data_IF_643265065843
#
_entry.id   IF_643265065843
#
_cell.length_a   1.000
_cell.length_b   1.000
_cell.length_c   1.000
_cell.angle_alpha   90.00
_cell.angle_beta   90.00
_cell.angle_gamma   90.00
#
_symmetry.space_group_name_H-M   'P 1'
#
loop_
_entity.id
_entity.type
_entity.pdbx_description
1 polymer ?
#
# COMPACT_ATOMS: atom_id res chain seq x y z
N UNK A 1 68.50 -63.85 62.35
CA UNK A 1 67.73 -62.58 62.08
C UNK A 1 66.87 -62.19 61.21
N UNK A 2 65.55 -61.98 60.93
CA UNK A 2 64.78 -61.18 60.22
C UNK A 2 65.02 -61.60 58.26
N UNK A 3 64.34 -62.24 57.50
CA UNK A 3 63.57 -62.26 56.33
C UNK A 3 62.88 -63.24 56.20
N UNK A 4 61.39 -62.97 55.48
CA UNK A 4 60.63 -61.85 54.74
C UNK A 4 59.60 -61.51 54.87
N UNK A 5 59.27 -60.52 55.12
CA UNK A 5 57.55 -60.37 54.79
C UNK A 5 57.05 -60.38 53.52
N UNK A 6 56.29 -61.25 52.98
CA UNK A 6 56.05 -61.11 51.65
C UNK A 6 54.42 -60.76 52.03
N UNK A 7 54.41 -59.46 51.31
CA UNK A 7 52.40 -58.64 51.31
C UNK A 7 51.72 -59.88 50.19
N UNK A 8 51.19 -60.92 50.87
CA UNK A 8 50.05 -61.57 49.71
C UNK A 8 48.53 -60.55 49.55
N UNK A 9 49.08 -60.47 48.45
CA UNK A 9 47.61 -59.65 47.80
C UNK A 9 46.29 -60.67 47.75
N UNK A 10 45.36 -60.74 48.79
CA UNK A 10 44.45 -61.27 48.09
C UNK A 10 43.70 -61.04 47.10
N UNK A 11 43.87 -61.62 46.30
CA UNK A 11 42.15 -61.07 45.41
C UNK A 11 41.55 -61.87 45.63
N UNK A 12 40.25 -60.63 46.10
CA UNK A 12 39.12 -60.95 46.47
C UNK A 12 38.43 -61.38 44.92
N UNK A 13 38.20 -62.66 44.85
CA UNK A 13 37.05 -62.79 43.80
C UNK A 13 35.97 -61.75 43.57
N UNK A 14 36.09 -61.03 41.92
CA UNK A 14 34.85 -60.08 42.16
C UNK A 14 33.85 -61.35 41.43
N UNK A 15 32.70 -60.62 42.86
CA UNK A 15 31.50 -61.79 42.01
C UNK A 15 31.37 -61.28 41.06
N UNK A 16 31.17 -62.22 39.89
CA UNK A 16 30.63 -61.65 38.69
C UNK A 16 29.21 -61.72 38.98
N UNK A 17 28.39 -61.29 38.56
CA UNK A 17 26.64 -61.40 38.28
C UNK A 17 26.60 -62.25 37.95
N UNK A 18 25.66 -63.10 38.16
CA UNK A 18 24.97 -64.58 36.73
C UNK A 18 24.12 -63.62 35.97
N UNK A 19 23.96 -64.33 34.57
CA UNK A 19 23.35 -63.95 33.71
C UNK A 19 22.07 -63.64 33.99
N UNK A 20 21.41 -64.29 34.87
CA UNK A 20 20.08 -64.44 35.42
C UNK A 20 19.86 -63.10 36.82
N UNK A 21 20.79 -62.92 37.31
CA UNK A 21 20.80 -61.76 38.10
C UNK A 21 20.82 -60.36 37.34
N UNK A 22 21.60 -60.07 35.85
CA UNK A 22 21.79 -59.34 35.60
C UNK A 22 19.86 -59.03 34.61
N UNK A 23 19.49 -60.05 33.98
CA UNK A 23 18.09 -60.61 33.85
C UNK A 23 17.10 -60.09 35.10
N UNK A 24 17.20 -60.32 35.91
CA UNK A 24 15.99 -60.20 36.98
C UNK A 24 16.67 -58.56 36.88
N UNK A 25 17.97 -57.79 37.31
CA UNK A 25 17.50 -56.38 37.61
C UNK A 25 17.43 -55.67 36.23
N UNK A 26 17.64 -56.13 35.14
CA UNK A 26 16.71 -55.25 33.75
C UNK A 26 15.55 -55.72 33.67
N UNK A 27 15.20 -56.37 34.25
CA UNK A 27 13.39 -56.93 34.63
C UNK A 27 12.57 -55.84 35.34
N UNK A 28 13.48 -55.92 36.74
CA UNK A 28 13.28 -54.55 37.63
C UNK A 28 13.46 -53.73 36.87
N UNK A 29 14.37 -53.30 36.30
CA UNK A 29 14.71 -51.76 35.62
C UNK A 29 13.47 -51.61 35.07
N UNK A 30 13.15 -52.26 33.82
CA UNK A 30 11.86 -52.19 32.36
C UNK A 30 10.76 -52.24 33.97
N UNK A 31 10.33 -52.70 34.52
CA UNK A 31 9.23 -52.63 34.88
C UNK A 31 8.95 -51.46 35.55
N UNK A 32 9.81 -51.23 36.42
CA UNK A 32 9.73 -49.66 37.21
C UNK A 32 10.01 -48.15 36.14
N UNK A 33 10.46 -48.91 34.97
CA UNK A 33 10.17 -47.56 34.31
C UNK A 33 9.21 -47.88 33.17
N UNK A 34 8.74 -48.55 33.12
CA UNK A 34 6.90 -48.88 32.21
C UNK A 34 6.11 -48.74 33.49
N UNK A 35 6.36 -48.78 35.10
CA UNK A 35 5.66 -47.94 36.24
C UNK A 35 5.82 -46.46 36.40
N UNK A 36 6.89 -45.61 35.96
CA UNK A 36 7.01 -44.68 35.49
C UNK A 36 6.12 -44.02 34.70
N UNK A 37 6.92 -44.61 33.64
CA UNK A 37 5.88 -44.31 32.38
C UNK A 37 4.44 -44.36 32.30
N UNK A 38 3.72 -45.48 33.38
CA UNK A 38 2.56 -45.71 33.70
C UNK A 38 1.65 -44.87 34.08
N UNK A 39 2.99 -44.26 35.21
CA UNK A 39 2.29 -43.46 36.32
C UNK A 39 2.33 -41.80 35.59
N UNK A 40 3.65 -41.13 35.00
CA UNK A 40 3.61 -39.95 34.15
C UNK A 40 2.79 -40.14 33.08
N UNK A 41 1.80 -41.03 32.58
CA UNK A 41 0.84 -41.28 31.54
C UNK A 41 -0.65 -40.84 32.57
N UNK A 42 -0.30 -41.49 34.20
CA UNK A 42 -1.85 -41.97 35.00
C UNK A 42 -2.00 -40.64 35.31
N UNK A 43 -0.58 -40.03 35.94
CA UNK A 43 -1.20 -38.34 36.74
C UNK A 43 -1.32 -37.54 36.32
N UNK A 44 -2.16 -37.35 34.74
CA UNK A 44 -2.69 -35.95 33.86
C UNK A 44 -3.91 -36.43 33.80
N UNK A 45 -4.47 -36.60 34.74
CA UNK A 45 -6.34 -36.73 34.63
C UNK A 45 -6.92 -35.85 33.78
N UNK A 46 -6.20 -34.82 33.28
CA UNK A 46 -7.29 -33.87 32.12
C UNK A 46 -6.30 -33.53 30.90
N UNK A 47 -5.33 -34.50 30.57
CA UNK A 47 -4.60 -34.49 29.13
C UNK A 47 -5.41 -34.84 28.17
N UNK A 48 -5.60 -34.75 27.00
CA UNK A 48 -5.74 -35.08 25.63
C UNK A 48 -4.83 -36.25 25.42
N UNK A 49 -5.57 -37.65 25.23
CA UNK A 49 -4.38 -38.18 24.58
C UNK A 49 -3.44 -37.51 22.83
N UNK A 50 -2.41 -37.09 22.70
CA UNK A 50 -1.96 -36.03 21.81
C UNK A 50 -2.34 -37.02 20.52
N UNK A 51 -2.73 -37.35 19.41
CA UNK A 51 -3.41 -38.15 18.11
C UNK A 51 -2.70 -37.51 17.27
N UNK A 52 -2.32 -37.94 16.21
CA UNK A 52 -2.19 -37.56 14.98
C UNK A 52 -2.59 -36.76 14.51
N UNK A 53 -4.49 -36.35 14.50
CA UNK A 53 -5.12 -35.09 14.47
C UNK A 53 -4.67 -34.04 15.29
N UNK A 54 -4.02 -34.31 16.48
CA UNK A 54 -3.95 -33.00 17.42
C UNK A 54 -2.42 -32.48 17.11
N UNK A 55 -1.81 -33.11 16.52
CA UNK A 55 -0.44 -32.87 15.69
C UNK A 55 -0.81 -31.87 14.30
N UNK A 56 -1.91 -32.33 13.22
CA UNK A 56 -1.87 -31.95 12.45
C UNK A 56 -2.53 -30.64 13.13
N UNK A 57 -3.59 -30.39 14.04
CA UNK A 57 -4.09 -29.31 14.22
C UNK A 57 -3.36 -28.42 14.79
N UNK A 58 -1.64 -28.63 15.35
CA UNK A 58 -1.33 -27.66 15.80
C UNK A 58 -0.34 -27.09 14.86
N UNK A 59 0.38 -28.20 13.76
CA UNK A 59 0.78 -27.70 12.39
C UNK A 59 -0.32 -26.56 11.61
N UNK A 60 -1.04 -26.50 11.75
CA UNK A 60 -2.14 -25.88 11.25
C UNK A 60 -2.44 -24.78 11.44
N UNK A 61 -2.46 -24.41 13.51
CA UNK A 61 -2.53 -23.60 14.04
C UNK A 61 -1.62 -22.47 13.61
N UNK A 62 -0.03 -23.26 13.69
CA UNK A 62 0.81 -22.32 13.83
C UNK A 62 1.70 -21.92 11.96
N UNK A 63 0.97 -22.66 10.65
CA UNK A 63 1.04 -22.08 9.58
C UNK A 63 0.23 -20.78 9.37
N UNK A 64 -0.97 -20.87 10.08
CA UNK A 64 -1.78 -19.61 9.87
C UNK A 64 -1.03 -18.28 10.98
N UNK A 65 -0.18 -18.75 11.67
CA UNK A 65 0.19 -17.48 12.42
C UNK A 65 1.41 -16.90 11.71
N UNK A 66 2.37 -18.00 11.52
CA UNK A 66 3.53 -17.66 10.63
C UNK A 66 3.02 -16.53 9.26
N UNK A 67 2.00 -17.32 8.41
CA UNK A 67 1.26 -16.22 7.63
C UNK A 67 0.72 -15.05 7.75
N UNK A 68 0.23 -14.99 8.81
CA UNK A 68 0.16 -13.70 9.64
C UNK A 68 1.15 -13.10 9.96
N UNK A 69 1.98 -13.41 10.57
CA UNK A 69 3.45 -12.63 11.48
C UNK A 69 4.02 -12.23 9.56
N UNK A 70 4.05 -12.96 9.01
CA UNK A 70 5.03 -12.33 7.71
C UNK A 70 4.08 -11.61 6.95
N UNK A 71 2.73 -12.05 6.43
CA UNK A 71 1.91 -10.97 5.97
C UNK A 71 1.96 -9.32 6.51
N UNK A 72 2.25 -9.57 8.03
CA UNK A 72 1.77 -8.32 8.35
C UNK A 72 3.12 -7.11 8.64
N UNK A 73 4.52 -8.26 8.12
CA UNK A 73 6.15 -7.83 8.15
C UNK A 73 5.99 -7.16 6.74
N UNK A 74 5.40 -7.86 5.83
CA UNK A 74 5.62 -7.29 4.42
C UNK A 74 4.57 -5.98 4.44
N UNK A 75 3.29 -6.21 5.03
CA UNK A 75 2.25 -5.13 4.33
C UNK A 75 2.04 -4.57 5.28
N UNK A 76 2.45 -3.24 5.58
CA UNK A 76 1.89 -2.40 6.67
C UNK A 76 0.35 -2.35 7.20
N UNK A 77 -0.74 -2.71 5.70
CA UNK A 77 -2.45 -2.19 5.68
C UNK A 77 -3.18 -3.62 5.96
N UNK A 78 -1.87 -4.74 6.16
CA UNK A 78 -2.66 -5.84 6.40
C UNK A 78 -3.04 -6.02 7.63
N UNK A 79 -2.17 -5.12 8.65
CA UNK A 79 -3.25 -5.34 10.41
C UNK A 79 -4.33 -4.94 10.18
N UNK A 80 -4.81 -3.66 9.52
CA UNK A 80 -6.50 -3.46 9.66
C UNK A 80 -6.86 -4.81 8.80
N UNK A 81 -7.07 -5.03 7.30
CA UNK A 81 -7.45 -6.44 6.99
C UNK A 81 -7.85 -7.78 7.97
N UNK A 82 -6.57 -7.74 8.84
CA UNK A 82 -6.80 -9.05 10.06
C UNK A 82 -7.77 -9.08 10.86
N UNK A 83 -8.11 -7.43 11.19
CA UNK A 83 -8.90 -7.39 12.46
C UNK A 83 -10.47 -7.61 11.37
N UNK A 84 -10.58 -7.35 10.07
CA UNK A 84 -11.78 -7.72 9.38
C UNK A 84 -12.05 -9.39 8.99
N UNK A 85 -10.65 -10.07 8.69
CA UNK A 85 -10.40 -11.04 8.01
C UNK A 85 -10.87 -12.80 9.55
N UNK A 86 -10.15 -11.88 10.88
CA UNK A 86 -10.45 -12.66 11.98
C UNK A 86 -11.83 -12.20 12.65
N UNK A 87 -13.09 -12.36 11.66
CA UNK A 87 -14.34 -12.54 12.02
C UNK A 87 -14.69 -13.64 13.30
N UNK A 88 -13.83 -14.19 13.62
CA UNK A 88 -13.93 -15.28 14.74
C UNK A 88 -14.83 -16.65 14.47
N UNK A 89 -15.17 -16.57 12.77
CA UNK A 89 -16.40 -17.95 12.22
C UNK A 89 -15.17 -19.26 12.10
N UNK A 90 -15.43 -20.46 12.23
CA UNK A 90 -15.08 -21.41 11.71
C UNK A 90 -15.62 -22.29 10.76
N UNK A 91 -14.41 -22.20 9.95
CA UNK A 91 -14.83 -22.35 8.44
C UNK A 91 -13.84 -23.21 8.00
N UNK A 92 -13.84 -24.08 6.86
CA UNK A 92 -13.05 -25.77 6.49
C UNK A 92 -12.11 -25.03 6.26
N UNK A 93 -11.01 -25.74 6.78
CA UNK A 93 -9.38 -25.97 5.94
C UNK A 93 -9.36 -26.12 4.47
N UNK A 94 -10.04 -26.88 4.18
CA UNK A 94 -10.29 -27.39 2.97
C UNK A 94 -11.23 -26.59 1.87
N UNK A 95 -11.32 -26.72 0.40
CA UNK A 95 -12.25 -26.00 -0.17
C UNK A 95 -11.91 -24.42 -0.01
N UNK A 96 -11.20 -24.28 0.13
CA UNK A 96 -11.02 -22.24 -0.16
C UNK A 96 -11.53 -21.61 0.70
N UNK A 97 -12.56 -22.00 1.72
CA UNK A 97 -13.44 -21.27 2.38
C UNK A 97 -12.94 -20.20 3.78
N UNK A 98 -11.64 -21.03 4.01
CA UNK A 98 -11.09 -20.23 4.70
C UNK A 98 -9.93 -18.77 4.32
N UNK A 99 -10.31 -17.65 4.32
CA UNK A 99 -9.18 -16.86 4.09
C UNK A 99 -7.55 -16.98 4.17
N UNK A 100 -7.29 -17.62 5.29
CA UNK A 100 -6.29 -18.33 5.94
C UNK A 100 -5.41 -19.91 4.65
N UNK A 101 -6.68 -20.06 4.56
CA UNK A 101 -6.23 -22.12 3.64
C UNK A 101 -7.05 -21.97 2.31
N UNK A 102 -6.87 -20.07 1.61
CA UNK A 102 -7.61 -19.63 0.25
C UNK A 102 -6.29 -20.23 -0.82
N UNK A 103 -5.29 -20.23 -0.37
CA UNK A 103 -3.55 -20.61 -1.40
C UNK A 103 -2.92 -21.61 -0.05
N UNK A 104 -2.42 -22.43 -1.01
CA UNK A 104 -1.79 -23.78 -0.20
C UNK A 104 -0.18 -23.14 -0.11
N UNK A 105 0.60 -22.15 -0.66
CA UNK A 105 1.91 -21.24 -0.86
C UNK A 105 2.94 -22.03 -0.20
N UNK A 106 3.79 -21.97 -0.84
CA UNK A 106 5.65 -21.39 -0.91
C UNK A 106 6.17 -21.21 -1.75
N UNK A 107 7.46 -20.37 -0.91
CA UNK A 107 8.07 -19.09 -1.15
C UNK A 107 9.43 -18.95 -2.08
N UNK A 108 9.45 -19.89 -3.75
CA UNK A 108 10.59 -19.98 -3.99
C UNK A 108 10.48 -18.49 -5.48
N UNK A 109 9.26 -18.02 -5.20
CA UNK A 109 9.18 -16.78 -6.67
C UNK A 109 7.54 -16.12 -6.01
N UNK A 110 7.80 -15.36 -4.94
CA UNK A 110 6.54 -14.12 -4.86
C UNK A 110 6.04 -13.81 -6.38
N UNK A 111 6.03 -13.78 -7.29
CA UNK A 111 6.03 -13.38 -9.02
C UNK A 111 4.82 -13.83 -9.47
N UNK A 112 4.93 -14.97 -9.54
CA UNK A 112 3.49 -15.72 -10.02
C UNK A 112 2.87 -16.93 -9.35
N UNK A 113 1.87 -17.07 -9.62
CA UNK A 113 0.33 -17.83 -9.35
C UNK A 113 0.94 -18.92 -10.13
N UNK A 114 1.46 -20.17 -9.47
CA UNK A 114 1.90 -21.42 -10.07
C UNK A 114 0.58 -22.26 -10.08
N UNK A 115 0.10 -22.61 -11.33
CA UNK A 115 -1.40 -23.71 -10.97
C UNK A 115 -1.17 -25.16 -10.65
N UNK A 116 -1.93 -25.55 -9.64
CA UNK A 116 -2.02 -26.66 -8.87
C UNK A 116 -0.52 -26.62 -8.00
N UNK A 117 0.01 -25.39 -7.41
CA UNK A 117 0.58 -25.53 -6.05
C UNK A 117 0.05 -24.17 -5.48
N UNK A 118 -0.58 -22.95 -5.78
CA UNK A 118 -1.14 -22.22 -5.06
C UNK A 118 -2.61 -22.49 -4.98
N UNK A 119 -3.13 -23.57 -5.88
CA UNK A 119 -4.83 -23.95 -5.69
C UNK A 119 -5.52 -24.13 -3.90
N UNK A 120 -6.54 -23.81 -3.40
CA UNK A 120 -6.78 -24.22 -2.18
C UNK A 120 -6.79 -25.92 -2.31
N UNK A 121 -7.10 -26.57 -0.91
CA UNK A 121 -7.05 -28.42 -1.13
C UNK A 121 -8.52 -28.02 -1.46
N UNK A 122 -8.27 -28.88 -2.24
CA UNK A 122 -9.84 -29.58 -2.86
C UNK A 122 -9.60 -30.89 -2.81
N UNK A 123 -11.00 -31.57 -3.56
CA UNK A 123 -11.10 -33.25 -3.46
C UNK A 123 -10.11 -33.84 -4.29
N UNK A 124 -9.61 -33.09 -5.92
CA UNK A 124 -8.84 -33.49 -6.43
C UNK A 124 -7.28 -33.83 -5.77
N UNK A 125 -7.04 -33.36 -4.52
CA UNK A 125 -5.81 -32.91 -3.68
C UNK A 125 -5.98 -34.37 -3.03
N UNK A 126 -6.48 -35.57 -3.35
CA UNK A 126 -6.61 -36.56 -2.97
C UNK A 126 -6.19 -36.79 -1.63
N UNK A 127 -5.28 -37.65 -1.28
CA UNK A 127 -4.86 -38.09 0.23
C UNK A 127 -4.90 -36.57 1.71
N UNK A 128 -4.52 -35.47 1.16
CA UNK A 128 -4.13 -34.41 1.83
C UNK A 128 -5.65 -33.87 2.38
N UNK A 129 -6.62 -33.71 0.83
CA UNK A 129 -8.47 -33.53 0.94
C UNK A 129 -8.37 -34.42 2.50
N UNK A 130 -8.50 -35.71 2.26
CA UNK A 130 -8.98 -36.33 3.08
C UNK A 130 -8.71 -36.46 4.45
N UNK A 131 -7.14 -36.30 4.57
CA UNK A 131 -6.48 -35.73 6.00
C UNK A 131 -7.28 -34.29 6.54
N UNK A 132 -7.47 -33.86 5.75
CA UNK A 132 -7.84 -32.13 6.40
C UNK A 132 -9.11 -31.78 6.46
N UNK A 133 -10.04 -32.65 5.37
CA UNK A 133 -11.95 -32.26 5.27
C UNK A 133 -12.34 -32.20 6.51
N UNK A 134 -12.27 -32.87 7.73
CA UNK A 134 -12.82 -32.62 9.24
C UNK A 134 -11.72 -31.33 10.13
N UNK A 135 -11.46 -30.62 9.23
CA UNK A 135 -10.70 -29.87 10.42
C UNK A 135 -11.44 -28.37 9.94
N UNK A 136 -11.56 -27.74 11.22
CA UNK A 136 -11.76 -25.87 10.90
C UNK A 136 -10.78 -24.84 11.26
N UNK A 137 -10.77 -24.14 10.87
CA UNK A 137 -10.04 -22.82 11.59
C UNK A 137 -11.13 -21.83 11.57
N UNK A 138 -10.55 -21.40 12.98
CA UNK A 138 -11.42 -19.84 13.39
C UNK A 138 -10.09 -18.95 13.86
N UNK A 139 -10.29 -17.80 13.34
CA UNK A 139 -8.99 -16.86 14.06
C UNK A 139 -9.98 -16.12 14.67
N UNK A 140 -9.31 -15.31 15.70
CA UNK A 140 -10.49 -14.12 16.19
C UNK A 140 -8.97 -12.92 16.69
N UNK A 141 -9.60 -11.78 16.99
CA UNK A 141 -8.50 -10.83 17.08
C UNK A 141 -8.49 -9.87 18.09
N UNK A 142 -8.46 -9.77 19.09
CA UNK A 142 -8.82 -8.25 20.18
C UNK A 142 -7.13 -7.67 20.39
N UNK A 143 -7.61 -6.32 20.76
CA UNK A 143 -6.79 -5.57 20.98
C UNK A 143 -6.54 -5.84 22.63
N UNK A 144 -4.91 -5.70 22.92
CA UNK A 144 -4.06 -6.08 23.96
C UNK A 144 -5.06 -4.69 24.95
N UNK A 145 -5.66 -4.48 26.15
CA UNK A 145 -6.20 -3.93 26.88
C UNK A 145 -4.63 -3.17 27.38
N UNK A 146 -4.62 -1.88 27.75
CA UNK A 146 -3.66 -1.29 28.33
C UNK A 146 -3.61 -1.54 29.76
N UNK A 147 -2.73 -2.15 30.61
CA UNK A 147 -2.73 -2.36 32.12
C UNK A 147 -2.19 -1.02 32.87
N UNK A 148 -2.16 0.13 32.37
CA UNK A 148 -2.20 1.31 33.13
C UNK A 148 -3.58 1.86 32.64
N UNK A 149 -4.15 1.84 31.76
CA UNK A 149 -5.00 1.93 31.64
C UNK A 149 -6.65 1.58 31.03
N UNK A 150 -7.63 0.55 32.13
CA UNK A 150 -8.57 -0.50 31.75
C UNK A 150 -9.51 -0.01 30.77
N UNK A 151 -9.44 0.91 30.49
CA UNK A 151 -10.75 1.11 29.30
C UNK A 151 -10.16 1.74 28.24
N UNK A 152 -8.66 1.54 27.64
CA UNK A 152 -7.70 1.76 26.53
C UNK A 152 -7.23 0.43 26.28
N UNK A 153 -6.91 0.22 25.15
CA UNK A 153 -6.58 -0.75 24.19
C UNK A 153 -5.05 -0.09 23.48
N UNK A 154 -4.01 -0.62 23.63
CA UNK A 154 -2.77 -0.39 22.44
C UNK A 154 -3.77 -0.59 21.07
N UNK A 155 -3.53 0.76 20.67
CA UNK A 155 -4.05 0.25 19.20
C UNK A 155 -3.46 -0.18 17.80
N UNK A 156 -2.25 -0.36 18.11
CA UNK A 156 -0.82 -1.48 17.39
C UNK A 156 -0.51 -2.66 18.15
N UNK A 157 -1.78 -3.35 18.90
CA UNK A 157 -1.27 -4.62 19.38
C UNK A 157 -2.56 -5.38 19.20
N UNK A 158 -2.40 -6.04 18.70
CA UNK A 158 -3.36 -7.16 18.52
C UNK A 158 -3.07 -9.10 19.74
N UNK A 159 -3.80 -9.30 20.23
CA UNK A 159 -4.08 -10.86 20.28
C UNK A 159 -4.47 -12.04 19.60
N UNK A 160 -4.25 -12.49 18.90
CA UNK A 160 -4.96 -12.90 17.61
C UNK A 160 -4.93 -14.60 18.26
N UNK A 161 -5.90 -15.27 18.64
CA UNK A 161 -6.08 -16.41 18.65
C UNK A 161 -6.61 -17.54 17.27
N UNK A 162 -5.56 -18.31 16.85
CA UNK A 162 -5.82 -19.24 16.09
C UNK A 162 -6.71 -20.58 16.92
N UNK A 163 -7.58 -21.04 16.47
CA UNK A 163 -8.51 -22.33 17.00
C UNK A 163 -8.87 -23.10 15.78
N UNK A 164 -7.90 -24.41 16.11
CA UNK A 164 -8.28 -25.43 15.21
C UNK A 164 -9.20 -26.41 15.83
N UNK A 165 -10.57 -26.59 15.10
CA UNK A 165 -11.37 -27.57 15.65
C UNK A 165 -11.25 -28.70 14.71
N UNK A 166 -11.26 -30.09 15.41
CA UNK A 166 -11.57 -31.09 14.48
C UNK A 166 -12.58 -32.28 15.36
N UNK A 167 -13.23 -32.89 14.58
CA UNK A 167 -14.40 -34.23 14.83
C UNK A 167 -13.04 -35.76 14.87
N UNK A 168 -13.45 -36.29 16.21
CA UNK A 168 -12.85 -37.40 16.40
C UNK A 168 -13.67 -38.71 15.47
N UNK A 169 -13.29 -39.99 16.02
CA UNK A 169 -13.92 -41.04 15.28
C UNK A 169 -14.90 -40.98 15.78
N UNK A 170 -15.25 -40.57 17.33
CA UNK A 170 -16.09 -41.07 18.06
C UNK A 170 -17.15 -39.81 17.92
N UNK A 171 -16.71 -39.38 17.36
CA UNK A 171 -17.93 -37.73 17.27
C UNK A 171 -17.63 -37.00 17.58
N UNK A 172 -17.03 -37.03 19.05
CA UNK A 172 -16.44 -35.49 19.64
C UNK A 172 -15.57 -34.68 19.06
N UNK A 173 -15.88 -33.39 19.02
CA UNK A 173 -15.23 -31.99 18.78
C UNK A 173 -14.18 -31.72 19.56
N UNK A 174 -12.53 -32.09 19.07
CA UNK A 174 -11.66 -31.22 19.74
C UNK A 174 -11.12 -29.90 19.27
N UNK A 175 -10.42 -29.46 20.41
CA UNK A 175 -10.26 -28.09 19.61
C UNK A 175 -8.49 -27.92 20.34
N UNK A 176 -8.00 -26.96 18.91
CA UNK A 176 -6.54 -27.08 19.46
C UNK A 176 -6.32 -25.05 19.24
N UNK A 177 -5.71 -24.94 20.33
CA UNK A 177 -5.24 -22.98 20.28
C UNK A 177 -4.23 -22.68 20.84
N UNK A 178 -3.79 -21.69 19.03
CA UNK A 178 -2.29 -21.23 19.72
C UNK A 178 -2.99 -19.52 19.80
N UNK A 179 -2.29 -18.51 20.97
CA UNK A 179 -2.42 -17.01 20.45
C UNK A 179 -1.00 -16.26 20.49
N UNK A 180 -0.69 -15.59 19.84
CA UNK A 180 0.34 -14.65 19.73
C UNK A 180 0.12 -13.44 19.84
N UNK A 181 0.74 -12.18 20.17
CA UNK A 181 0.47 -10.86 20.33
C UNK A 181 1.37 -10.19 19.26
N UNK A 182 0.67 -9.75 18.36
CA UNK A 182 1.30 -8.76 16.99
C UNK A 182 1.12 -7.73 16.87
N UNK A 183 2.33 -7.30 16.63
CA UNK A 183 2.39 -5.83 16.49
C UNK A 183 2.55 -5.11 15.28
N UNK A 184 1.52 -4.30 14.71
CA UNK A 184 1.42 -3.47 14.02
C UNK A 184 1.90 -2.17 13.76
N UNK A 185 1.88 -1.82 12.61
CA UNK A 185 2.89 -0.67 12.13
C UNK A 185 1.98 0.62 12.88
N UNK A 186 2.31 1.39 13.39
CA UNK A 186 1.98 2.62 13.90
C UNK A 186 0.82 3.30 13.36
N UNK A 187 -0.27 3.12 12.77
CA UNK A 187 -1.12 4.03 12.21
C UNK A 187 -0.13 5.55 12.01
N UNK A 188 0.48 5.81 13.02
CA UNK A 188 1.06 6.99 12.83
C UNK A 188 1.96 7.28 12.02
N UNK A 189 2.72 6.18 12.15
CA UNK A 189 4.15 6.00 11.27
C UNK A 189 3.88 5.97 9.72
N UNK A 190 2.45 5.50 9.18
CA UNK A 190 1.87 5.93 7.40
C UNK A 190 1.15 7.15 7.63
N UNK A 191 0.85 7.97 8.72
CA UNK A 191 -0.35 9.39 8.81
C UNK A 191 0.95 10.44 8.87
N UNK A 192 2.54 9.98 9.09
CA UNK A 192 3.41 10.66 8.90
C UNK A 192 4.31 10.46 7.55
N UNK A 193 3.85 9.62 7.05
CA UNK A 193 3.64 9.32 5.59
C UNK A 193 3.00 10.07 4.56
N UNK A 194 1.65 10.21 4.99
CA UNK A 194 0.74 11.07 4.51
C UNK A 194 1.75 12.53 3.96
N UNK A 195 1.68 12.82 2.91
CA UNK A 195 2.42 13.59 2.30
C UNK A 195 1.77 14.53 3.37
N UNK A 196 3.27 15.47 4.13
CA UNK A 196 3.15 16.57 4.36
C UNK A 196 1.76 17.49 4.16
N UNK A 197 0.65 17.49 4.75
CA UNK A 197 -0.17 18.36 4.54
C UNK A 197 -0.09 19.63 3.14
N UNK A 198 0.41 19.69 2.09
CA UNK A 198 1.80 20.76 1.22
C UNK A 198 0.83 21.95 1.85
N UNK A 199 2.18 22.44 2.31
CA UNK A 199 1.82 23.49 3.02
C UNK A 199 1.61 24.45 1.98
N UNK A 200 0.37 25.90 2.62
CA UNK A 200 -0.43 26.85 1.85
C UNK A 200 0.97 27.59 1.54
N UNK A 201 0.52 28.48 0.73
CA UNK A 201 1.50 29.49 0.00
C UNK A 201 1.53 30.37 1.53
N UNK A 202 3.18 31.14 1.58
CA UNK A 202 3.24 31.96 3.40
C UNK A 202 2.03 33.35 2.22
N UNK A 203 1.83 34.35 2.89
CA UNK A 203 0.74 35.58 3.01
C UNK A 203 2.13 36.93 1.83
N UNK A 204 3.23 36.38 2.46
CA UNK A 204 4.24 37.21 1.27
C UNK A 204 4.75 36.70 -0.02
N UNK A 205 4.38 35.94 -0.26
CA UNK A 205 4.66 34.89 -1.44
C UNK A 205 3.18 35.26 -2.00
N UNK A 206 1.72 35.09 -1.56
CA UNK A 206 0.78 35.24 -2.26
C UNK A 206 0.67 36.97 -2.38
N UNK A 207 0.99 37.92 -1.53
CA UNK A 207 0.89 39.08 -1.76
C UNK A 207 2.15 39.99 -3.13
N UNK A 208 3.07 38.51 -3.27
CA UNK A 208 4.05 39.57 -4.33
C UNK A 208 3.51 39.09 -5.48
N UNK A 209 2.90 37.58 -5.94
CA UNK A 209 2.34 37.22 -6.94
C UNK A 209 1.04 37.92 -7.51
N UNK A 210 0.35 38.36 -6.52
CA UNK A 210 -0.95 39.38 -6.42
C UNK A 210 -0.50 41.00 -7.28
N UNK A 211 1.22 41.58 -6.73
CA UNK A 211 1.68 42.44 -7.61
C UNK A 211 2.62 41.91 -8.97
N UNK A 212 2.75 40.96 -8.87
CA UNK A 212 3.92 40.56 -9.71
C UNK A 212 2.45 40.52 -11.28
N UNK A 213 1.43 40.12 -10.98
CA UNK A 213 0.48 39.35 -11.87
C UNK A 213 -0.19 40.58 -12.41
N UNK A 214 -0.45 41.72 -11.29
CA UNK A 214 -1.19 43.21 -11.70
C UNK A 214 -0.24 43.79 -12.17
N UNK A 215 0.95 44.37 -12.07
CA UNK A 215 1.74 44.93 -12.74
C UNK A 215 3.61 44.39 -12.27
N UNK A 216 4.02 43.65 -13.31
CA UNK A 216 5.61 43.17 -13.38
C UNK A 216 6.50 44.19 -13.04
N UNK A 217 6.11 45.34 -13.22
CA UNK A 217 7.38 46.07 -12.87
C UNK A 217 7.53 46.71 -11.67
N UNK A 218 6.87 46.34 -10.49
CA UNK A 218 6.43 47.10 -9.28
C UNK A 218 7.12 45.83 -8.63
N UNK A 219 7.95 46.74 -7.60
CA UNK A 219 8.66 46.14 -6.28
C UNK A 219 9.08 46.73 -5.25
N UNK A 220 7.47 46.35 -4.57
CA UNK A 220 7.85 46.33 -3.15
C UNK A 220 8.81 46.21 -2.38
N UNK A 221 8.94 46.92 -1.51
CA UNK A 221 9.75 46.69 -0.36
C UNK A 221 9.77 45.98 0.92
N UNK A 222 8.09 45.89 1.12
CA UNK A 222 7.73 45.02 2.21
C UNK A 222 6.49 44.22 1.53
N UNK A 223 6.18 42.92 0.82
CA UNK A 223 4.82 42.57 0.89
C UNK A 223 3.91 42.28 2.13
N UNK A 224 2.71 43.21 2.33
CA UNK A 224 1.64 43.11 2.63
C UNK A 224 0.37 43.71 2.23
N UNK A 225 -0.33 42.81 2.50
CA UNK A 225 -1.62 42.52 1.80
C UNK A 225 -2.54 43.94 2.01
N UNK A 226 -2.11 44.88 3.02
CA UNK A 226 -2.63 46.09 3.34
C UNK A 226 -2.15 47.48 1.97
N UNK A 227 -0.68 47.19 2.04
CA UNK A 227 0.17 47.99 0.95
C UNK A 227 -0.17 47.40 -0.66
N UNK A 228 -0.97 46.26 -0.64
CA UNK A 228 -1.58 45.63 -1.88
C UNK A 228 -2.79 46.39 -1.70
N UNK A 229 -3.63 46.03 -1.27
CA UNK A 229 -5.06 46.95 -1.34
C UNK A 229 -5.13 48.25 -1.22
N UNK A 230 -4.24 49.07 -0.71
CA UNK A 230 -3.68 50.80 -1.08
C UNK A 230 -3.54 50.74 -2.65
N UNK A 231 -2.37 50.12 -3.07
CA UNK A 231 -2.22 50.23 -4.45
C UNK A 231 -3.22 49.89 -5.51
N UNK A 232 -4.04 48.39 -5.15
CA UNK A 232 -5.06 47.88 -6.07
C UNK A 232 -6.46 48.51 -5.98
N UNK A 233 -6.23 49.66 -5.20
CA UNK A 233 -8.01 50.81 -4.84
C UNK A 233 -8.60 49.63 -4.06
N UNK A 234 -8.48 49.19 -3.37
CA UNK A 234 -9.57 48.32 -2.20
C UNK A 234 -9.37 46.75 -2.77
N UNK A 235 -10.52 45.78 -2.54
CA UNK A 235 -10.96 44.51 -2.34
C UNK A 235 -10.59 43.96 -0.77
N UNK A 236 -11.15 42.43 -0.94
CA UNK A 236 -11.65 42.04 0.12
C UNK A 236 -10.23 41.02 0.68
N UNK A 237 -9.82 41.59 1.63
CA UNK A 237 -8.56 40.12 2.02
C UNK A 237 -9.44 38.50 2.21
N UNK A 238 -10.63 38.61 2.26
CA UNK A 238 -10.78 37.12 1.86
C UNK A 238 -10.89 36.52 0.66
N UNK A 239 -11.01 36.93 -0.28
CA UNK A 239 -10.71 37.32 -2.07
C UNK A 239 -9.58 36.92 -2.20
N UNK A 240 -8.58 38.07 -1.78
CA UNK A 240 -7.51 38.68 -2.62
C UNK A 240 -6.25 37.37 -1.78
N UNK A 241 -6.69 37.07 -1.02
CA UNK A 241 -5.47 36.11 0.13
C UNK A 241 -5.30 34.90 -1.02
N UNK A 242 -6.77 34.17 -0.86
CA UNK A 242 -6.77 32.59 -1.98
C UNK A 242 -6.01 33.50 -3.11
N UNK A 243 -6.55 33.98 -3.52
CA UNK A 243 -6.41 34.88 -4.88
C UNK A 243 -5.00 34.84 -5.55
N UNK A 244 -4.19 35.38 -4.23
CA UNK A 244 -3.13 35.54 -4.66
C UNK A 244 -1.89 34.15 -4.35
N UNK A 245 -2.59 33.27 -3.46
CA UNK A 245 -2.08 31.97 -3.15
C UNK A 245 -2.35 30.94 -4.83
N UNK A 246 -3.32 31.22 -5.34
CA UNK A 246 -3.13 30.55 -6.54
C UNK A 246 -2.59 31.12 -7.68
N UNK A 247 -2.04 32.46 -7.64
CA UNK A 247 -1.81 33.26 -8.86
C UNK A 247 0.50 32.80 -8.60
N UNK A 248 0.37 32.76 -7.38
CA UNK A 248 1.63 32.48 -6.21
C UNK A 248 1.74 30.95 -7.29
N UNK A 249 0.64 30.22 -6.89
CA UNK A 249 1.36 28.58 -6.90
C UNK A 249 0.96 28.57 -8.87
N UNK A 250 0.64 28.81 -9.66
CA UNK A 250 0.46 29.53 -11.16
C UNK A 250 2.05 29.66 -11.38
N UNK A 251 2.56 30.35 -11.01
CA UNK A 251 4.33 31.03 -11.16
C UNK A 251 5.18 30.25 -10.46
N UNK A 252 5.09 29.62 -10.06
CA UNK A 252 5.40 28.61 -9.33
C UNK A 252 5.63 26.91 -10.50
N UNK A 253 4.34 26.84 -10.60
CA UNK A 253 4.20 25.44 -11.87
C UNK A 253 4.73 25.71 -13.01
N UNK A 254 5.05 26.94 -13.70
CA UNK A 254 5.52 27.36 -14.60
C UNK A 254 7.25 27.67 -14.65
N UNK A 255 7.93 28.39 -13.69
CA UNK A 255 9.23 28.10 -13.26
C UNK A 255 9.51 26.78 -12.85
N UNK A 256 8.99 25.84 -12.58
CA UNK A 256 9.37 24.42 -12.20
C UNK A 256 8.80 23.90 -13.48
N UNK A 257 8.45 23.80 -14.09
CA UNK A 257 7.77 22.99 -15.64
C UNK A 257 9.42 23.74 -16.36
N UNK A 258 9.39 24.68 -16.21
CA UNK A 258 11.01 25.23 -17.21
C UNK A 258 11.87 25.10 -16.75
N UNK A 259 12.21 24.69 -15.48
CA UNK A 259 13.53 24.11 -15.16
C UNK A 259 13.71 22.37 -15.59
N UNK A 260 12.33 21.68 -15.26
CA UNK A 260 12.79 20.28 -15.67
C UNK A 260 12.48 19.85 -16.88
N UNK A 261 12.05 21.01 -17.85
CA UNK A 261 12.51 20.73 -19.30
C UNK A 261 13.54 21.54 -19.48
N UNK A 262 14.52 21.97 -19.31
CA UNK A 262 15.73 22.26 -19.10
C UNK A 262 16.79 21.17 -18.99
N UNK A 263 16.14 20.11 -17.49
CA UNK A 263 17.05 18.98 -17.71
C UNK A 263 16.91 17.63 -18.71
N UNK A 264 15.28 17.61 -18.69
CA UNK A 264 14.78 16.98 -19.52
C UNK A 264 15.67 16.61 -20.85
N UNK A 265 15.31 18.06 -21.24
CA UNK A 265 16.09 18.24 -22.77
C UNK A 265 17.52 17.94 -22.92
N UNK A 266 18.25 17.68 -21.51
CA UNK A 266 19.97 17.79 -21.93
C UNK A 266 19.49 16.13 -21.75
N UNK A 267 19.15 15.77 -20.63
CA UNK A 267 18.98 13.98 -20.52
C UNK A 267 18.80 12.93 -22.03
N UNK A 268 17.47 13.79 -22.73
CA UNK A 268 17.41 13.23 -23.94
C UNK A 268 18.35 13.63 -25.05
N UNK A 269 19.04 14.55 -25.15
CA UNK A 269 20.64 14.20 -26.06
C UNK A 269 21.22 13.92 -25.77
N UNK A 270 21.73 13.37 -24.14
CA UNK A 270 22.29 12.10 -23.58
C UNK A 270 21.80 10.88 -24.30
N UNK A 271 21.04 10.32 -24.37
CA UNK A 271 20.24 9.05 -24.54
C UNK A 271 20.57 9.15 -26.27
N UNK A 272 19.89 10.23 -27.05
CA UNK A 272 20.14 10.40 -28.45
C UNK A 272 21.79 10.05 -28.81
N UNK A 273 22.56 10.75 -27.98
CA UNK A 273 24.00 10.51 -28.69
C UNK A 273 24.74 9.22 -28.60
N UNK A 274 24.21 8.45 -27.46
CA UNK A 274 24.54 7.30 -26.54
C UNK A 274 24.59 6.54 -28.56
N UNK A 275 23.48 6.59 -29.48
CA UNK A 275 23.65 5.89 -30.89
C UNK A 275 23.41 4.40 -30.99
N UNK A 276 23.05 3.81 -31.86
CA UNK A 276 22.37 2.22 -31.87
C UNK A 276 23.64 1.49 -31.56
N UNK A 277 24.75 1.49 -31.36
CA UNK A 277 26.05 0.38 -31.22
C UNK A 277 26.28 0.90 -29.39
N UNK A 278 25.64 1.63 -28.56
CA UNK A 278 25.90 1.76 -27.49
C UNK A 278 25.57 0.57 -26.76
N UNK A 279 26.04 -0.01 -25.34
CA UNK A 279 25.49 -1.05 -24.14
C UNK A 279 24.08 -1.29 -23.93
N UNK A 280 23.32 -1.59 -24.25
CA UNK A 280 21.92 -1.99 -24.29
C UNK A 280 21.60 -1.27 -22.90
N UNK A 281 22.38 -2.04 -21.25
CA UNK A 281 22.81 -1.43 -20.28
C UNK A 281 22.49 0.40 -19.59
N UNK A 282 23.26 0.44 -20.41
CA UNK A 282 24.02 2.19 -20.54
C UNK A 282 22.83 3.06 -20.84
N UNK A 283 22.32 2.56 -22.13
CA UNK A 283 20.76 2.99 -22.46
C UNK A 283 19.95 2.99 -21.71
N UNK A 284 19.43 1.72 -21.01
CA UNK A 284 18.15 1.75 -20.35
C UNK A 284 18.29 2.48 -18.84
N UNK A 285 19.93 2.13 -18.24
CA UNK A 285 20.18 3.62 -17.36
C UNK A 285 19.61 4.94 -17.62
N UNK A 286 20.29 5.73 -19.00
CA UNK A 286 19.74 6.76 -19.26
C UNK A 286 18.30 6.94 -19.72
N UNK A 287 17.87 6.08 -19.92
CA UNK A 287 16.40 5.95 -20.27
C UNK A 287 15.38 6.04 -18.92
N UNK A 288 15.59 5.09 -17.63
CA UNK A 288 15.27 5.21 -16.61
C UNK A 288 15.58 6.49 -15.97
N UNK A 289 16.83 6.86 -16.09
CA UNK A 289 17.27 8.58 -15.10
C UNK A 289 15.83 9.53 -16.22
N UNK A 290 15.68 9.57 -17.69
CA UNK A 290 15.00 10.03 -18.29
C UNK A 290 13.33 9.90 -17.87
N UNK A 291 12.97 8.79 -17.48
CA UNK A 291 11.80 8.97 -16.83
C UNK A 291 11.56 9.31 -15.40
N UNK A 292 12.46 8.68 -14.62
CA UNK A 292 12.22 9.25 -13.34
C UNK A 292 12.23 11.08 -13.38
N UNK A 293 13.42 11.70 -14.18
CA UNK A 293 13.16 13.12 -14.29
C UNK A 293 11.75 13.37 -14.41
N UNK A 294 11.04 12.46 -15.71
CA UNK A 294 9.63 13.21 -15.79
C UNK A 294 8.84 12.93 -14.71
N UNK A 295 8.78 11.75 -14.21
CA UNK A 295 8.15 11.85 -13.05
C UNK A 295 8.39 12.91 -11.59
N UNK A 296 9.59 13.11 -11.72
CA UNK A 296 9.99 13.87 -10.36
C UNK A 296 9.29 15.97 -10.86
N UNK A 297 9.10 15.93 -12.39
CA UNK A 297 8.46 16.54 -12.90
C UNK A 297 6.80 17.10 -12.44
N UNK A 298 6.71 15.85 -12.65
CA UNK A 298 5.02 15.89 -11.90
C UNK A 298 4.80 15.75 -10.65
N UNK A 299 5.57 15.11 -10.03
CA UNK A 299 5.26 14.99 -8.65
C UNK A 299 5.51 16.51 -8.25
N UNK A 300 6.49 17.26 -8.82
CA UNK A 300 6.80 17.96 -8.19
C UNK A 300 5.23 19.26 -8.34
N UNK A 301 5.10 19.42 -9.36
CA UNK A 301 3.81 20.17 -10.19
C UNK A 301 2.71 19.48 -9.50
N UNK A 302 2.14 18.59 -9.08
CA UNK A 302 1.12 17.72 -8.72
C UNK A 302 1.31 18.61 -6.81
N UNK A 303 2.68 18.41 -6.23
CA UNK A 303 2.47 18.90 -5.04
C UNK A 303 2.35 20.49 -4.73
N UNK A 304 2.75 21.58 -6.12
CA UNK A 304 1.94 22.84 -6.01
C UNK A 304 0.51 22.89 -5.72
N UNK A 305 -0.02 21.84 -6.74
CA UNK A 305 -1.58 22.06 -6.75
C UNK A 305 -1.96 21.57 -5.56
N UNK A 306 -1.80 20.52 -4.83
CA UNK A 306 -2.51 19.93 -3.63
C UNK A 306 -2.24 21.45 -3.11
N UNK A 307 -1.24 22.27 -2.67
CA UNK A 307 -0.98 23.24 -2.09
C UNK A 307 -2.00 24.54 -1.97
N UNK A 308 -2.91 24.60 -3.18
CA UNK A 308 -3.96 25.30 -4.00
C UNK A 308 -5.39 25.02 -3.70
N UNK A 309 -5.57 23.39 -3.19
CA UNK A 309 -6.81 22.86 -3.24
C UNK A 309 -7.88 23.77 -2.22
N UNK A 310 -7.33 24.34 -1.38
CA UNK A 310 -7.87 24.98 0.06
C UNK A 310 -8.40 26.55 -0.78
N UNK A 311 -7.60 27.33 -1.64
CA UNK A 311 -7.67 27.99 -1.83
C UNK A 311 -8.41 28.54 -2.83
N UNK A 312 -8.62 27.19 -3.73
CA UNK A 312 -9.52 27.14 -4.96
C UNK A 312 -10.84 26.54 -4.71
N UNK A 313 -11.09 25.69 -3.14
CA UNK A 313 -12.20 25.61 -2.95
C UNK A 313 -12.91 27.08 -1.93
N UNK A 314 -11.72 27.86 -1.39
CA UNK A 314 -12.49 28.71 -0.79
C UNK A 314 -12.62 29.96 -1.76
N UNK A 315 -12.57 30.26 -2.92
CA UNK A 315 -12.66 31.14 -3.97
C UNK A 315 -14.35 30.14 -4.49
N UNK A 316 -14.02 29.14 -4.73
CA UNK A 316 -15.55 28.58 -5.15
C UNK A 316 -16.71 28.98 -4.24
N UNK A 317 -16.44 28.81 -2.76
CA UNK A 317 -17.84 28.71 -1.94
C UNK A 317 -17.87 30.24 -2.09
N UNK A 318 -17.38 31.47 -2.26
CA UNK A 318 -17.66 32.80 -2.28
C UNK A 318 -19.20 33.57 -2.55
N UNK A 319 -19.81 33.63 -1.91
CA UNK A 319 -21.34 34.37 -2.51
C UNK A 319 -21.32 35.84 -1.78
N UNK A 320 -21.81 36.49 -2.40
CA UNK A 320 -22.29 36.40 -3.84
C UNK A 320 -21.22 36.57 -5.23
N UNK A 321 -20.99 36.07 -6.25
CA UNK A 321 -19.85 36.08 -7.19
C UNK A 321 -19.10 37.54 -7.08
N UNK A 322 -18.13 37.16 -7.19
CA UNK A 322 -17.11 38.06 -7.11
C UNK A 322 -17.04 39.44 -7.79
N UNK A 323 -17.66 40.71 -7.22
CA UNK A 323 -17.57 42.09 -8.09
C UNK A 323 -15.95 42.94 -7.57
N UNK A 324 -16.61 44.11 -8.16
CA UNK A 324 -15.42 44.58 -7.95
C UNK A 324 -15.07 45.43 -6.49
N UNK A 325 -15.91 45.43 -6.08
CA UNK A 325 -16.34 45.57 -4.76
C UNK A 325 -15.31 45.09 -3.93
N UNK A 326 -15.15 43.14 -4.07
CA UNK A 326 -14.64 42.33 -3.61
C UNK A 326 -12.95 42.37 -4.29
N UNK A 327 -12.52 42.73 -5.68
CA UNK A 327 -11.54 42.45 -6.53
C UNK A 327 -10.42 43.86 -6.11
N UNK A 328 -11.15 44.69 -5.67
CA UNK A 328 -10.30 46.03 -5.79
C UNK A 328 -10.85 46.80 -7.69
N UNK A 329 -10.51 48.21 -7.33
CA UNK A 329 -10.36 48.56 -8.68
C UNK A 329 -9.46 47.90 -9.92
N UNK A 330 -8.29 47.97 -9.66
CA UNK A 330 -7.38 47.65 -10.75
C UNK A 330 -7.17 46.17 -10.97
N UNK A 331 -7.56 45.11 -10.24
CA UNK A 331 -7.88 44.07 -10.46
C UNK A 331 -8.95 43.65 -11.13
N UNK A 332 -10.03 43.97 -11.12
CA UNK A 332 -11.70 44.32 -11.66
C UNK A 332 -11.30 44.56 -12.96
N UNK A 333 -10.21 45.78 -13.45
CA UNK A 333 -10.32 46.70 -14.71
C UNK A 333 -9.25 45.71 -15.37
N UNK A 334 -8.58 44.48 -15.24
CA UNK A 334 -8.17 43.41 -15.88
C UNK A 334 -8.69 41.87 -15.77
N UNK A 335 -10.08 42.14 -15.32
CA UNK A 335 -11.00 41.09 -14.96
C UNK A 335 -10.72 40.12 -16.01
N UNK A 336 -10.75 40.39 -17.07
CA UNK A 336 -10.81 39.26 -18.35
C UNK A 336 -9.41 38.62 -18.54
N UNK A 337 -8.04 38.60 -17.75
CA UNK A 337 -6.76 38.25 -17.62
C UNK A 337 -6.98 37.39 -16.38
N UNK A 338 -8.03 37.92 -15.41
CA UNK A 338 -8.26 36.78 -13.89
C UNK A 338 -9.24 35.26 -15.06
N UNK A 339 -10.12 35.53 -15.42
CA UNK A 339 -10.97 34.78 -16.03
C UNK A 339 -9.84 33.56 -17.17
N UNK A 340 -8.76 33.70 -17.39
CA UNK A 340 -8.08 32.69 -17.89
C UNK A 340 -7.33 31.84 -16.74
N UNK A 341 -7.22 32.36 -15.79
CA UNK A 341 -6.40 31.42 -14.71
C UNK A 341 -6.71 30.12 -14.61
N UNK A 342 -8.09 29.79 -14.56
CA UNK A 342 -8.77 28.33 -14.47
C UNK A 342 -8.37 27.55 -15.96
N UNK A 343 -8.42 28.41 -16.89
CA UNK A 343 -7.45 27.72 -18.18
C UNK A 343 -6.31 27.15 -17.54
N UNK A 344 -5.24 28.25 -17.06
CA UNK A 344 -4.03 28.01 -16.75
C UNK A 344 -3.76 26.70 -15.66
N UNK A 345 -4.40 26.80 -14.93
CA UNK A 345 -4.40 25.81 -13.98
C UNK A 345 -4.90 24.01 -14.72
N UNK A 346 -5.76 23.89 -15.97
CA UNK A 346 -6.27 23.43 -16.43
C UNK A 346 -4.89 22.86 -17.02
N UNK A 347 -4.44 23.85 -18.13
CA UNK A 347 -2.90 23.55 -19.05
C UNK A 347 -2.09 22.69 -18.17
N UNK A 348 -1.56 23.43 -16.72
CA UNK A 348 -0.75 22.53 -15.97
C UNK A 348 -1.37 21.17 -15.65
N UNK A 349 -2.50 21.24 -15.18
CA UNK A 349 -2.75 19.80 -14.97
C UNK A 349 -2.79 18.83 -15.91
N UNK A 350 -2.79 19.29 -17.37
CA UNK A 350 -2.47 18.53 -18.92
C UNK A 350 -0.86 18.15 -18.40
N UNK A 351 -0.29 19.42 -18.53
CA UNK A 351 1.22 18.91 -18.34
C UNK A 351 1.47 17.73 -17.04
N UNK A 352 0.76 18.31 -16.17
CA UNK A 352 1.23 16.74 -15.35
C UNK A 352 0.94 15.69 -16.03
N UNK A 353 -0.35 15.31 -15.66
CA UNK A 353 -0.84 14.17 -16.50
C UNK A 353 0.17 13.63 -17.99
N UNK A 354 0.83 14.48 -18.65
CA UNK A 354 1.60 13.89 -20.24
C UNK A 354 2.83 13.58 -19.68
N UNK A 355 3.66 14.47 -18.07
CA UNK A 355 4.80 13.94 -18.10
C UNK A 355 4.68 12.46 -16.90
N UNK A 356 3.25 12.29 -16.60
CA UNK A 356 3.28 11.09 -15.67
C UNK A 356 3.65 9.78 -17.33
N UNK A 357 2.73 10.35 -18.11
CA UNK A 357 2.06 9.00 -18.97
C UNK A 357 3.54 9.12 -20.50
N UNK A 358 4.46 10.11 -20.09
CA UNK A 358 5.49 9.84 -20.73
C UNK A 358 6.78 9.11 -20.28
N UNK A 359 6.70 9.46 -18.87
CA UNK A 359 7.53 8.54 -17.79
C UNK A 359 7.03 7.56 -17.78
N UNK A 360 6.07 7.13 -17.70
CA UNK A 360 5.49 4.99 -17.79
C UNK A 360 5.54 4.64 -19.16
N UNK A 361 5.21 5.90 -20.12
CA UNK A 361 5.83 5.35 -21.92
C UNK A 361 7.35 4.99 -21.75
N UNK A 362 8.43 5.82 -21.28
CA UNK A 362 9.74 5.67 -21.32
C UNK A 362 9.91 4.04 -20.38
N UNK A 363 9.89 4.20 -19.13
CA UNK A 363 9.89 2.73 -18.53
C UNK A 363 9.62 1.57 -19.23
N UNK A 364 8.06 1.57 -20.21
CA UNK A 364 7.99 0.52 -20.82
C UNK A 364 8.90 0.29 -21.66
N UNK A 365 9.56 0.95 -22.49
CA UNK A 365 10.56 1.01 -23.17
C UNK A 365 12.22 0.23 -23.18
N UNK A 366 12.26 0.34 -21.46
CA UNK A 366 13.37 -0.39 -20.59
C UNK A 366 13.01 -1.70 -20.85
N UNK A 367 11.55 -2.12 -20.80
CA UNK A 367 10.68 -3.58 -20.45
C UNK A 367 10.62 -4.30 -21.73
N UNK A 368 10.95 -3.87 -22.66
CA UNK A 368 10.66 -4.50 -23.63
C UNK A 368 11.62 -3.87 -24.86
N UNK A 369 12.59 -4.81 -25.72
CA UNK A 369 12.41 -5.98 -25.34
C UNK A 369 13.58 -6.36 -23.66
N UNK A 370 13.20 -7.42 -22.98
CA UNK A 370 13.68 -7.55 -21.78
C UNK A 370 15.50 -7.60 -21.53
N UNK A 371 16.27 -6.70 -21.03
CA UNK A 371 17.45 -6.66 -21.13
C UNK A 371 17.73 -8.13 -19.65
N UNK A 372 18.32 -8.90 -19.91
CA UNK A 372 18.92 -9.72 -19.06
C UNK A 372 20.01 -8.63 -17.88
N UNK A 373 19.69 -8.77 -16.22
CA UNK A 373 20.04 -8.19 -15.86
C UNK A 373 20.05 -6.71 -15.92
N UNK A 374 18.80 -5.91 -16.70
CA UNK A 374 17.77 -4.80 -16.14
C UNK A 374 16.85 -4.62 -15.51
N UNK A 375 16.94 -4.51 -14.35
CA UNK A 375 15.10 -4.37 -13.84
C UNK A 375 15.35 -3.13 -13.39
N UNK A 376 14.36 -2.26 -14.21
CA UNK A 376 14.04 -0.82 -13.62
C UNK A 376 13.65 -0.69 -12.28
N UNK A 377 14.47 -0.24 -11.40
CA UNK A 377 14.39 0.99 -10.05
C UNK A 377 12.94 1.73 -9.45
N UNK A 378 11.75 1.11 -9.92
CA UNK A 378 11.18 1.74 -10.22
C UNK A 378 9.67 2.13 -8.60
N UNK A 379 9.93 2.91 -7.48
CA UNK A 379 8.88 3.21 -6.70
C UNK A 379 7.36 3.63 -7.61
N UNK A 380 6.71 2.53 -7.45
CA UNK A 380 5.12 2.21 -7.63
C UNK A 380 4.53 3.34 -7.24
N UNK A 381 4.73 3.77 -5.89
CA UNK A 381 4.20 5.35 -5.52
C UNK A 381 3.61 5.93 -7.12
N UNK A 382 4.12 6.66 -7.57
CA UNK A 382 3.75 7.53 -8.13
C UNK A 382 2.58 7.42 -9.38
N UNK A 383 2.20 5.92 -9.97
CA UNK A 383 1.71 5.27 -10.85
C UNK A 383 0.22 5.19 -10.22
N UNK A 384 0.00 5.00 -8.78
CA UNK A 384 -0.98 5.29 -8.44
C UNK A 384 -1.96 6.66 -8.40
N UNK A 385 -1.02 7.38 -7.93
CA UNK A 385 -1.27 8.98 -8.07
C UNK A 385 -1.96 9.77 -9.09
N UNK A 386 -1.14 9.12 -10.16
CA UNK A 386 -1.77 9.27 -11.85
C UNK A 386 -3.34 8.30 -12.18
N UNK A 387 -2.92 7.19 -11.95
CA UNK A 387 -4.67 6.53 -12.12
C UNK A 387 -5.74 7.45 -11.17
N UNK A 388 -5.40 7.49 -9.80
CA UNK A 388 -6.35 8.60 -9.16
C UNK A 388 -6.90 9.92 -10.00
N UNK A 389 -5.76 10.26 -10.27
CA UNK A 389 -6.17 11.55 -11.18
C UNK A 389 -7.16 11.27 -12.70
N UNK A 390 -6.84 10.48 -13.22
CA UNK A 390 -7.80 9.75 -14.25
C UNK A 390 -9.26 9.48 -13.56
N UNK A 391 -8.94 8.46 -12.81
CA UNK A 391 -10.63 8.22 -11.90
C UNK A 391 -11.35 9.25 -11.68
N UNK A 392 -10.62 10.76 -11.00
CA UNK A 392 -10.93 11.85 -10.71
C UNK A 392 -11.73 12.52 -12.38
N UNK A 393 -10.81 12.86 -12.80
CA UNK A 393 -11.25 12.79 -14.24
C UNK A 393 -12.63 12.42 -14.60
N UNK A 394 -13.02 10.95 -14.42
CA UNK A 394 -14.05 10.27 -15.03
C UNK A 394 -15.33 10.29 -13.81
N UNK A 395 -14.82 10.57 -12.67
CA UNK A 395 -15.89 11.25 -11.78
C UNK A 395 -16.74 12.73 -12.20
N UNK A 396 -16.02 13.07 -12.26
CA UNK A 396 -16.58 14.85 -13.01
C UNK A 396 -16.68 14.78 -15.04
N UNK A 397 -17.14 13.25 -15.13
CA UNK A 397 -17.16 13.98 -16.47
C UNK A 397 -18.78 14.30 -17.22
N UNK A 398 -19.60 13.60 -16.24
CA UNK A 398 -20.62 14.05 -16.15
C UNK A 398 -21.36 15.40 -16.09
N UNK A 399 -20.67 16.04 -15.41
CA UNK A 399 -21.00 17.46 -15.18
C UNK A 399 -20.24 18.14 -16.11
N UNK A 400 -19.33 17.90 -16.78
CA UNK A 400 -18.80 18.56 -17.60
C UNK A 400 -19.19 18.10 -19.43
N UNK A 401 -20.25 17.32 -19.50
CA UNK A 401 -20.93 16.64 -20.78
C UNK A 401 -19.94 15.93 -21.58
N UNK A 402 -19.30 15.58 -20.95
CA UNK A 402 -18.07 14.47 -21.54
C UNK A 402 -18.79 13.38 -21.78
N UNK A 403 -18.78 12.24 -23.05
CA UNK A 403 -18.68 10.85 -23.28
C UNK A 403 -18.06 10.09 -22.30
N UNK A 404 -18.68 9.79 -20.87
CA UNK A 404 -18.36 9.58 -19.50
C UNK A 404 -18.02 7.50 -20.36
N UNK A 405 -18.63 7.10 -21.50
CA UNK A 405 -18.80 5.81 -21.84
C UNK A 405 -17.58 5.37 -22.13
N UNK A 406 -16.88 6.45 -23.39
CA UNK A 406 -15.74 6.42 -24.39
C UNK A 406 -14.78 6.74 -23.18
N UNK A 407 -14.42 7.71 -22.43
CA UNK A 407 -13.49 7.79 -21.47
C UNK A 407 -13.36 6.32 -20.52
N UNK A 408 -14.44 5.85 -20.10
CA UNK A 408 -14.01 4.48 -19.04
C UNK A 408 -13.69 4.00 -19.77
N UNK A 409 -14.07 3.44 -21.64
CA UNK A 409 -13.67 2.33 -21.87
C UNK A 409 -11.60 2.88 -22.15
N UNK A 410 -11.59 3.90 -22.39
CA UNK A 410 -9.90 3.88 -22.87
C UNK A 410 -9.41 4.34 -21.41
N UNK A 411 -9.61 4.28 -20.01
CA UNK A 411 -9.15 4.06 -18.88
C UNK A 411 -9.07 2.39 -18.32
N UNK A 412 -10.49 1.77 -18.71
CA UNK A 412 -10.45 -0.13 -18.74
C UNK A 412 -9.16 -0.82 -19.63
N UNK A 413 -8.89 -0.08 -20.90
CA UNK A 413 -7.98 -0.53 -22.02
C UNK A 413 -6.58 -0.11 -21.11
N UNK A 414 -6.02 0.94 -20.66
CA UNK A 414 -5.11 1.57 -20.14
C UNK A 414 -4.79 0.96 -18.70
N UNK A 415 -5.74 0.29 -17.91
CA UNK A 415 -5.24 -0.55 -16.83
C UNK A 415 -5.45 -1.63 -17.55
N UNK A 416 -5.55 -2.82 -18.91
CA UNK A 416 -5.12 -3.84 -19.31
C UNK A 416 -4.04 -3.63 -19.67
N UNK A 417 -3.46 -2.54 -20.30
CA UNK A 417 -2.23 -2.66 -20.99
C UNK A 417 -1.08 -2.73 -19.84
N UNK A 418 -1.65 -2.09 -18.54
CA UNK A 418 -0.13 -2.18 -17.47
C UNK A 418 -0.49 -3.36 -17.14
N UNK A 419 -1.49 -3.93 -16.30
CA UNK A 419 -1.71 -5.33 -16.09
C UNK A 419 -0.58 -6.28 -17.31
N UNK A 420 -0.53 -6.01 -18.84
CA UNK A 420 0.09 -7.26 -19.34
C UNK A 420 1.41 -6.65 -19.55
N UNK A 421 1.69 -5.24 -19.35
CA UNK A 421 3.17 -4.77 -19.32
C UNK A 421 3.82 -5.00 -18.18
N UNK A 422 3.40 -5.53 -16.77
CA UNK A 422 3.85 -5.66 -15.91
C UNK A 422 3.61 -7.27 -15.25
N UNK A 423 2.40 -7.87 -15.50
CA UNK A 423 2.21 -9.59 -14.98
C UNK A 423 3.63 -9.99 -15.24
N UNK A 424 4.08 -10.96 -13.98
CA UNK A 424 5.07 -11.89 -14.16
C UNK A 424 6.14 -10.46 -13.39
N UNK A 425 6.22 -9.38 -13.62
CA UNK A 425 7.17 -8.75 -13.41
C UNK A 425 7.30 -7.63 -12.06
N UNK A 426 5.90 -7.13 -11.59
CA UNK A 426 5.97 -6.50 -10.43
C UNK A 426 4.37 -7.10 -9.69
N UNK A 427 4.44 -7.94 -9.08
CA UNK A 427 3.21 -8.49 -8.87
C UNK A 427 2.28 -7.56 -7.95
N UNK A 428 3.00 -7.04 -6.82
CA UNK A 428 1.91 -6.32 -6.31
C UNK A 428 0.90 -5.11 -6.87
N UNK A 429 1.84 -4.41 -7.82
CA UNK A 429 1.68 -3.86 -8.56
C UNK A 429 0.73 -4.29 -9.91
N UNK A 430 0.74 -4.94 -9.98
CA UNK A 430 -0.31 -6.36 -11.27
C UNK A 430 -1.79 -6.28 -10.08
N UNK A 431 -1.68 -6.61 -9.01
CA UNK A 431 -2.63 -6.81 -7.75
C UNK A 431 -3.27 -5.55 -7.62
N UNK A 432 -2.81 -4.49 -7.30
CA UNK A 432 -3.54 -3.61 -7.54
C UNK A 432 -3.87 -2.57 -8.70
N UNK A 433 -3.51 -3.35 -9.98
CA UNK A 433 -4.07 -2.66 -11.33
C UNK A 433 -5.12 -3.43 -11.56
N UNK A 434 -5.24 -4.72 -11.21
CA UNK A 434 -6.57 -5.56 -10.92
C UNK A 434 -7.60 -5.31 -9.96
N UNK A 435 -7.22 -4.62 -8.87
CA UNK A 435 -8.39 -3.93 -8.29
C UNK A 435 -8.78 -2.86 -8.73
N UNK A 436 -8.00 -1.93 -9.37
CA UNK A 436 -8.10 -0.86 -10.18
C UNK A 436 -9.41 -1.12 -11.62
N UNK A 437 -8.74 -2.31 -12.21
CA UNK A 437 -9.90 -2.73 -13.24
C UNK A 437 -11.42 -3.07 -12.69
N UNK A 438 -11.44 -3.97 -11.55
CA UNK A 438 -12.40 -3.97 -10.61
C UNK A 438 -13.35 -3.10 -10.38
N UNK A 439 -12.74 -1.69 -10.35
CA UNK A 439 -13.45 -0.29 -9.38
C UNK A 439 -13.80 0.10 -10.81
N UNK A 440 -12.74 0.32 -12.08
CA UNK A 440 -13.44 0.54 -13.15
C UNK A 440 -14.57 -0.16 -14.28
N UNK A 441 -14.73 -1.64 -13.56
CA UNK A 441 -16.33 -2.26 -14.49
C UNK A 441 -17.14 -1.34 -14.62
N UNK A 442 -17.11 -0.35 -14.11
CA UNK A 442 -18.66 0.45 -14.33
C UNK A 442 -18.49 2.20 -13.89
N UNK A 443 -18.87 2.41 -14.03
CA UNK A 443 -19.05 3.84 -14.07
C UNK A 443 -19.98 4.45 -12.40
N UNK A 444 -20.76 3.66 -12.34
CA UNK A 444 -21.68 3.86 -10.97
C UNK A 444 -20.87 3.02 -9.69
N UNK A 445 -20.04 2.14 -10.11
CA UNK A 445 -19.45 1.14 -9.25
C UNK A 445 -18.27 2.12 -9.00
N UNK A 446 -17.51 2.56 -9.51
CA UNK A 446 -16.41 3.79 -9.52
C UNK A 446 -16.88 4.78 -8.82
N UNK A 447 -18.39 5.42 -9.20
CA UNK A 447 -18.99 6.30 -8.34
C UNK A 447 -19.41 5.84 -7.01
N UNK A 448 -19.65 4.90 -6.69
CA UNK A 448 -20.07 3.94 -5.24
C UNK A 448 -19.16 3.92 -4.24
N UNK A 449 -17.83 3.07 -4.99
CA UNK A 449 -16.84 3.50 -4.02
C UNK A 449 -15.97 4.60 -3.60
N UNK A 450 -15.77 5.62 -4.46
CA UNK A 450 -15.50 7.02 -4.63
C UNK A 450 -16.69 7.84 -3.78
N UNK A 451 -17.77 7.60 -3.34
CA UNK A 451 -18.54 8.60 -3.41
C UNK A 451 -18.34 9.81 -2.11
N UNK A 452 -18.01 9.89 -1.67
CA UNK A 452 -17.09 10.62 -0.66
C UNK A 452 -16.47 11.55 -1.27
N UNK A 453 -15.38 11.14 -2.21
CA UNK A 453 -14.41 12.06 -3.46
C UNK A 453 -15.24 12.80 -4.40
N UNK A 454 -15.81 12.00 -5.15
CA UNK A 454 -16.91 12.33 -5.85
C UNK A 454 -17.77 14.12 -5.42
N UNK A 455 -18.29 13.65 -4.47
CA UNK A 455 -19.15 14.42 -3.65
C UNK A 455 -18.27 15.69 -3.24
N UNK A 456 -17.15 15.88 -2.60
CA UNK A 456 -16.25 16.88 -2.46
C UNK A 456 -16.07 17.79 -3.77
N UNK A 457 -15.72 17.12 -4.77
CA UNK A 457 -15.09 17.42 -6.06
C UNK A 457 -15.84 18.52 -6.75
N UNK A 458 -17.08 17.77 -6.71
CA UNK A 458 -18.89 18.05 -7.75
C UNK A 458 -19.16 19.38 -7.03
N UNK A 459 -18.42 19.75 -5.68
CA UNK A 459 -19.07 20.55 -4.90
C UNK A 459 -17.94 21.68 -5.33
N UNK A 460 -16.66 21.54 -5.37
CA UNK A 460 -15.57 22.68 -5.51
C UNK A 460 -14.85 22.95 -6.91
N UNK A 461 -15.75 22.46 -8.30
CA UNK A 461 -15.25 22.93 -8.87
C UNK A 461 -16.45 23.35 -10.00
N UNK A 462 -17.29 23.87 -9.69
CA UNK A 462 -18.42 24.57 -10.66
C UNK A 462 -18.36 24.33 -12.08
N UNK A 463 -19.21 24.00 -13.11
CA UNK A 463 -18.51 23.21 -14.19
C UNK A 463 -18.94 24.52 -14.93
N UNK A 464 -18.32 24.83 -15.82
CA UNK A 464 -17.70 25.76 -17.05
C UNK A 464 -17.71 25.60 -18.74
N UNK A 465 -18.25 25.96 -19.61
CA UNK A 465 -18.25 25.64 -20.94
C UNK A 465 -16.63 25.44 -21.41
N UNK A 466 -15.80 26.54 -21.24
CA UNK A 466 -14.49 26.23 -21.43
C UNK A 466 -13.49 25.10 -21.15
N UNK A 467 -13.86 24.65 -19.69
CA UNK A 467 -13.62 23.37 -19.36
C UNK A 467 -13.53 22.33 -20.07
N UNK A 468 -15.10 21.75 -20.97
CA UNK A 468 -15.29 20.97 -21.90
C UNK A 468 -14.58 20.94 -23.38
N UNK A 469 -14.35 22.25 -23.58
CA UNK A 469 -13.46 22.25 -25.11
C UNK A 469 -11.99 22.32 -24.87
N UNK A 470 -11.10 22.13 -23.56
CA UNK A 470 -9.93 21.79 -23.33
C UNK A 470 -9.78 20.22 -22.90
N UNK A 471 -10.64 19.60 -22.40
CA UNK A 471 -10.49 18.50 -22.05
C UNK A 471 -10.88 17.20 -23.50
N UNK A 472 -11.19 17.63 -24.36
CA UNK A 472 -11.16 16.95 -25.91
C UNK A 472 -9.80 16.70 -26.23
N UNK A 473 -8.76 17.11 -25.97
CA UNK A 473 -7.16 17.06 -25.67
C UNK A 473 -6.37 16.01 -24.68
N UNK A 474 -7.14 15.61 -23.82
CA UNK A 474 -6.53 14.56 -22.28
C UNK A 474 -6.96 12.96 -23.16
N UNK A 475 -8.18 13.52 -23.62
CA UNK A 475 -7.91 11.41 -24.40
C UNK A 475 -8.54 12.58 -26.15
#
# INVERSE_FOLDING_TARGET
MKTPTRHRIRHQPQRGFSLLEVLIAVSILVGAALALVATLRGGGTTTEAFSAEHFTAMFLAQKVIEDINDRVSVNPHYFTTLVHAASGEALPVVEGKSPFFRLLENTENFGQLLAGEDDPIVKESGQLYEQLKNFTCKVDSAFKADPLNPGQSYPNLLNITVTIGWKEKDGRQQTYRLSQMIHGMNDDTLKKLQPEVAQPFSEDISVKALFQFLDPTRKPKVFDLSAFMAFNQGGDPEVLRPLGAILAGLMMCESTAREYDGVIATAKKKVKALGPKAKASVVAKWREHLAHLREQKAATLFYVFARLADDIRKLAEIRPPVGEARLGKKLYGIRLKLMGVPVLLLNHLMKISLSFATAEATYREILIPPHPGVSPNRRISMTHHWMDLRKLGLLMADGWKLDTTARLAEHQKLVQNLITAYEGRQPGFVEYLRHEKELARSLPNMKKELAGLAEHIGRSLGVNDDLTKIQNKFY
#
